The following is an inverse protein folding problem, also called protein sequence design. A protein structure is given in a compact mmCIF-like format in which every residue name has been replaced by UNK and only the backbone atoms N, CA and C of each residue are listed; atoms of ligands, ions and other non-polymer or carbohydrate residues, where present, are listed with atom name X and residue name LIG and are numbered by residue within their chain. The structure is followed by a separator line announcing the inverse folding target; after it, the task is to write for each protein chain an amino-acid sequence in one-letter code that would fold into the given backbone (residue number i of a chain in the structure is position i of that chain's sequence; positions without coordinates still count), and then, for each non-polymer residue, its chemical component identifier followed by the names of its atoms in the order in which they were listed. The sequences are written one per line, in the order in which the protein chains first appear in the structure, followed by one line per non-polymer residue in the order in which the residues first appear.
data_IF_543894444786
#
_entry.id   IF_543894444786
#
_cell.length_a   1.000
_cell.length_b   1.000
_cell.length_c   1.000
_cell.angle_alpha   90.00
_cell.angle_beta   90.00
_cell.angle_gamma   90.00
#
_symmetry.space_group_name_H-M   'P 1'
#
loop_
_entity.id
_entity.type
_entity.pdbx_description
1 polymer ?
#
# COMPACT_ATOMS: atom_id res chain seq x y z
N UNK A 1 -62.63 55.94 52.84
CA UNK A 1 -62.01 54.67 52.99
C UNK A 1 -61.52 54.51 51.40
N UNK A 2 -60.46 54.89 51.07
CA UNK A 2 -59.78 54.28 49.86
C UNK A 2 -58.71 53.33 49.57
N UNK A 3 -58.94 52.12 49.65
CA UNK A 3 -57.77 51.00 49.28
C UNK A 3 -57.08 50.88 48.28
N UNK A 4 -56.06 51.49 47.51
CA UNK A 4 -55.55 50.84 46.82
C UNK A 4 -54.97 49.58 46.75
N UNK A 5 -55.41 49.10 45.43
CA UNK A 5 -54.91 47.75 44.96
C UNK A 5 -53.24 47.86 44.33
N UNK A 6 -52.06 47.61 45.10
CA UNK A 6 -50.73 47.63 44.03
C UNK A 6 -50.92 46.47 42.89
N UNK A 7 -50.76 46.46 41.89
CA UNK A 7 -50.15 45.27 40.91
C UNK A 7 -49.02 45.00 41.14
N UNK A 8 -48.48 43.46 40.87
CA UNK A 8 -47.15 43.21 41.31
C UNK A 8 -46.57 42.65 39.36
N UNK A 9 -45.90 43.18 39.07
CA UNK A 9 -45.50 42.35 37.38
C UNK A 9 -44.29 41.79 37.83
N UNK A 10 -44.69 40.90 37.59
CA UNK A 10 -43.52 39.61 37.45
C UNK A 10 -42.68 39.41 36.43
N UNK A 11 -41.56 39.95 35.91
CA UNK A 11 -40.94 39.43 34.92
C UNK A 11 -40.35 37.84 34.81
N UNK A 12 -40.75 37.41 33.89
CA UNK A 12 -39.98 36.05 33.73
C UNK A 12 -38.78 36.39 32.75
N UNK A 13 -37.65 35.96 32.99
CA UNK A 13 -36.41 36.25 31.74
C UNK A 13 -36.57 35.23 31.42
N UNK A 14 -36.80 34.74 29.87
CA UNK A 14 -36.84 33.18 29.30
C UNK A 14 -35.31 33.47 28.74
N UNK A 15 -34.34 32.58 29.97
CA UNK A 15 -33.24 32.24 29.56
C UNK A 15 -32.89 31.43 28.08
N UNK A 16 -32.64 31.96 27.05
CA UNK A 16 -32.44 31.57 25.76
C UNK A 16 -31.29 30.32 25.88
N UNK A 17 -31.49 29.19 26.06
CA UNK A 17 -30.58 28.20 25.94
C UNK A 17 -29.99 27.87 24.46
N UNK A 18 -28.93 28.80 23.75
CA UNK A 18 -28.43 27.91 22.73
C UNK A 18 -28.29 26.91 22.09
N UNK A 19 -28.35 25.88 22.09
CA UNK A 19 -27.57 25.12 21.73
C UNK A 19 -26.78 25.08 20.40
N UNK A 20 -25.98 25.16 20.54
CA UNK A 20 -24.82 24.91 19.62
C UNK A 20 -24.88 23.70 19.23
N UNK A 21 -25.12 23.59 18.00
CA UNK A 21 -25.36 22.51 16.83
C UNK A 21 -23.55 22.63 16.74
N UNK A 22 -22.97 21.24 16.72
CA UNK A 22 -21.75 21.17 16.15
C UNK A 22 -21.53 21.84 14.92
N UNK A 23 -20.64 22.96 15.02
CA UNK A 23 -20.22 23.06 13.33
C UNK A 23 -19.66 21.86 12.67
N UNK A 24 -20.13 21.16 11.79
CA UNK A 24 -19.62 20.50 11.03
C UNK A 24 -18.44 21.43 10.48
N UNK A 25 -16.84 20.80 10.41
CA UNK A 25 -16.05 21.31 9.81
C UNK A 25 -16.09 22.00 8.68
N UNK A 26 -15.78 23.14 8.06
CA UNK A 26 -15.25 23.68 6.86
C UNK A 26 -15.72 22.69 5.55
N UNK A 27 -16.15 23.23 4.46
CA UNK A 27 -16.70 22.62 3.01
C UNK A 27 -15.25 22.36 2.41
N UNK A 28 -14.12 21.49 2.92
CA UNK A 28 -12.78 21.74 2.21
C UNK A 28 -13.12 20.68 1.47
N UNK A 29 -12.44 20.53 -0.01
CA UNK A 29 -12.59 19.73 -0.78
C UNK A 29 -11.40 19.15 -1.09
N UNK A 30 -10.02 19.31 0.05
CA UNK A 30 -8.46 18.77 -0.82
C UNK A 30 -8.78 17.32 0.00
N UNK A 31 -8.59 16.79 -0.62
CA UNK A 31 -7.99 15.37 -0.65
C UNK A 31 -6.41 15.03 -0.33
N UNK A 32 -5.62 14.83 0.69
CA UNK A 32 -4.44 14.82 0.47
C UNK A 32 -4.00 13.37 -0.05
N UNK A 33 -2.66 12.95 -0.82
CA UNK A 33 -2.52 11.39 -0.68
C UNK A 33 -1.18 11.21 -1.07
N UNK A 34 -0.24 10.72 0.20
CA UNK A 34 0.60 10.39 0.72
C UNK A 34 1.13 9.20 0.40
N UNK A 35 2.25 9.25 -0.57
CA UNK A 35 2.70 7.69 -1.07
C UNK A 35 4.15 7.75 -0.21
N UNK A 36 5.07 6.40 -0.49
CA UNK A 36 6.44 6.53 -1.08
C UNK A 36 6.76 7.02 -2.42
N UNK A 37 8.47 7.03 -2.54
CA UNK A 37 8.57 7.43 -3.70
C UNK A 37 8.64 7.14 -4.78
N UNK A 38 8.05 7.73 -5.94
CA UNK A 38 7.38 7.58 -7.47
C UNK A 38 8.30 7.10 -8.12
N UNK A 39 9.82 6.71 -7.87
CA UNK A 39 10.76 6.00 -8.52
C UNK A 39 9.89 4.70 -8.62
N UNK A 40 9.57 3.92 -7.56
CA UNK A 40 8.78 2.52 -7.68
C UNK A 40 7.73 2.77 -8.75
N UNK A 41 7.12 2.64 -9.93
CA UNK A 41 6.01 2.60 -10.46
C UNK A 41 4.62 1.99 -9.63
N UNK A 42 4.80 1.30 -8.82
CA UNK A 42 3.73 1.30 -8.01
C UNK A 42 2.80 1.88 -6.91
N UNK A 43 3.76 2.94 -6.39
CA UNK A 43 3.69 3.93 -5.29
C UNK A 43 2.90 5.47 -6.34
N UNK A 44 3.79 5.42 -7.57
CA UNK A 44 3.40 6.02 -8.49
C UNK A 44 1.92 5.88 -9.27
N UNK A 45 1.62 4.52 -9.75
CA UNK A 45 0.33 4.03 -10.00
C UNK A 45 -1.06 4.57 -8.91
N UNK A 46 -0.70 4.11 -7.27
CA UNK A 46 -1.20 4.77 -6.38
C UNK A 46 -2.18 6.11 -6.74
N UNK A 47 -0.80 6.51 -6.20
CA UNK A 47 -0.84 8.19 -6.72
C UNK A 47 -2.06 9.15 -7.70
N UNK A 48 -1.62 8.63 -8.85
CA UNK A 48 -2.06 8.28 -10.03
C UNK A 48 -3.89 7.95 -9.74
N UNK A 49 -3.83 7.00 -9.52
CA UNK A 49 -5.29 6.34 -9.16
C UNK A 49 -6.16 7.57 -8.38
N UNK A 50 -5.36 7.46 -7.13
CA UNK A 50 -6.45 8.24 -6.05
C UNK A 50 -6.13 9.73 -6.50
N UNK A 51 -5.15 10.21 -7.29
CA UNK A 51 -5.24 11.21 -7.76
C UNK A 51 -7.04 11.89 -8.62
N UNK A 52 -6.91 10.85 -9.85
CA UNK A 52 -7.80 10.54 -10.99
C UNK A 52 -9.21 10.52 -10.36
N UNK A 53 -9.65 9.57 -9.35
CA UNK A 53 -10.51 9.28 -8.74
C UNK A 53 -11.18 10.38 -7.87
N UNK A 54 -9.82 11.26 -7.28
CA UNK A 54 -10.31 12.85 -6.45
C UNK A 54 -10.87 13.64 -7.10
N UNK A 55 -10.40 13.99 -8.27
CA UNK A 55 -10.46 14.65 -9.21
C UNK A 55 -12.17 14.61 -10.12
N UNK A 56 -12.45 12.82 -10.34
CA UNK A 56 -13.78 12.82 -10.83
C UNK A 56 -14.82 13.07 -9.73
N UNK A 57 -14.82 12.51 -8.87
CA UNK A 57 -15.62 13.05 -7.90
C UNK A 57 -15.60 14.50 -7.04
N UNK A 58 -14.62 15.38 -8.04
CA UNK A 58 -14.90 16.91 -7.32
C UNK A 58 -14.07 17.43 -6.38
N UNK A 59 -13.29 16.62 -6.02
CA UNK A 59 -11.93 17.06 -4.93
C UNK A 59 -10.57 18.00 -5.85
N UNK A 60 -10.22 18.93 -4.66
CA UNK A 60 -8.61 19.36 -4.65
C UNK A 60 -7.67 18.03 -4.88
N UNK A 61 -6.63 17.99 -4.72
CA UNK A 61 -5.82 17.22 -4.36
C UNK A 61 -4.39 17.75 -4.07
N UNK A 62 -3.82 17.41 -3.26
CA UNK A 62 -2.22 17.76 -2.85
C UNK A 62 -1.76 16.09 -2.24
N UNK A 63 -0.66 16.01 -3.38
CA UNK A 63 0.19 14.50 -3.49
C UNK A 63 1.57 14.76 -2.83
N UNK A 64 1.62 14.20 -2.03
CA UNK A 64 2.85 14.24 -1.23
C UNK A 64 3.12 12.94 -1.28
N UNK A 65 5.59 13.29 -1.10
CA UNK A 65 5.77 11.61 -1.14
C UNK A 65 7.17 11.58 0.46
N UNK A 66 6.92 10.75 1.29
CA UNK A 66 7.30 10.77 2.32
C UNK A 66 8.76 10.20 1.89
N UNK A 67 8.59 9.44 1.32
CA UNK A 67 10.38 8.31 1.21
C UNK A 67 10.67 7.56 1.77
N UNK A 68 9.64 7.11 1.93
CA UNK A 68 9.80 5.62 3.25
C UNK A 68 10.26 6.49 4.55
N UNK A 69 10.10 7.56 4.89
CA UNK A 69 11.35 8.26 6.15
C UNK A 69 9.97 8.67 7.14
N UNK A 70 9.50 8.12 8.52
CA UNK A 70 8.57 8.53 9.01
C UNK A 70 8.81 10.01 9.80
N UNK A 71 9.87 10.57 9.80
CA UNK A 71 9.81 12.31 10.15
C UNK A 71 9.21 12.94 8.99
N UNK A 72 9.26 12.44 7.40
CA UNK A 72 9.01 12.84 6.15
C UNK A 72 7.34 12.96 5.74
N UNK A 73 6.67 11.84 6.23
CA UNK A 73 5.95 11.15 6.32
C UNK A 73 4.99 11.87 7.63
N UNK A 74 5.65 12.21 8.62
CA UNK A 74 4.73 13.39 9.60
C UNK A 74 4.70 14.97 9.67
N UNK A 75 5.56 15.26 8.86
CA UNK A 75 5.30 16.65 7.87
C UNK A 75 4.38 16.56 7.20
N UNK A 76 4.18 15.79 6.26
CA UNK A 76 3.17 15.44 5.18
C UNK A 76 1.75 15.59 5.94
N UNK A 77 2.04 14.99 6.99
CA UNK A 77 0.70 14.84 8.06
C UNK A 77 0.01 16.34 8.23
N UNK A 78 1.30 16.96 8.95
CA UNK A 78 1.06 18.08 9.14
C UNK A 78 0.41 19.21 8.60
N UNK A 79 1.30 19.23 7.07
CA UNK A 79 1.10 20.16 6.02
C UNK A 79 -0.85 19.70 5.69
N UNK A 80 -0.76 18.43 5.51
CA UNK A 80 -2.33 17.89 5.17
C UNK A 80 -3.22 18.70 5.94
N UNK A 81 -3.03 18.57 7.45
CA UNK A 81 -4.14 19.04 8.66
C UNK A 81 -4.03 20.45 8.11
N UNK A 82 -2.52 21.11 8.07
CA UNK A 82 -2.38 22.94 8.05
C UNK A 82 -3.13 22.99 6.89
N UNK A 83 -3.16 22.52 5.38
CA UNK A 83 -3.65 22.66 4.51
C UNK A 83 -5.20 22.45 4.62
N UNK A 84 -6.11 21.72 5.59
CA UNK A 84 -7.20 21.63 5.85
C UNK A 84 -8.11 20.79 5.13
N UNK A 85 -6.77 19.72 4.91
CA UNK A 85 -8.15 18.34 3.93
C UNK A 85 -8.57 17.46 4.61
N UNK A 86 -9.78 17.26 3.50
CA UNK A 86 -11.21 16.60 4.11
C UNK A 86 -10.56 14.87 4.42
N UNK A 87 -9.32 14.58 4.19
CA UNK A 87 -9.19 12.95 4.13
C UNK A 87 -8.10 13.23 3.58
N UNK A 88 -6.97 11.96 3.92
CA UNK A 88 -6.04 11.98 3.91
C UNK A 88 -6.31 10.49 3.17
N UNK A 89 -5.33 10.22 1.99
CA UNK A 89 -5.39 8.58 1.43
C UNK A 89 -3.34 8.32 1.71
N UNK A 90 -3.25 6.90 2.46
CA UNK A 90 -2.36 6.67 2.58
C UNK A 90 -1.48 5.41 2.42
N UNK A 91 -0.43 5.49 1.52
CA UNK A 91 0.59 4.41 1.54
C UNK A 91 1.84 4.77 2.63
N UNK A 92 2.29 4.04 3.90
CA UNK A 92 2.66 4.24 5.03
C UNK A 92 4.26 4.31 4.96
N UNK A 93 5.19 4.60 5.83
CA UNK A 93 6.47 5.09 6.11
C UNK A 93 6.69 3.77 7.00
N UNK A 94 5.86 3.24 7.50
CA UNK A 94 6.01 1.89 8.44
C UNK A 94 5.10 1.43 9.30
N UNK A 95 5.02 0.22 9.66
CA UNK A 95 3.34 0.09 10.20
C UNK A 95 3.16 0.39 11.86
N UNK A 96 4.33 0.71 12.29
CA UNK A 96 4.84 1.50 14.06
C UNK A 96 4.23 2.85 14.40
N UNK A 97 5.40 3.19 13.10
CA UNK A 97 5.36 4.46 13.43
C UNK A 97 4.87 5.43 12.74
N UNK A 98 3.86 4.66 11.74
CA UNK A 98 2.67 5.58 11.37
C UNK A 98 1.45 5.88 12.39
N UNK A 99 0.84 5.26 13.55
CA UNK A 99 0.04 5.05 14.18
C UNK A 99 -0.19 6.33 14.60
N UNK A 100 0.96 7.64 15.20
CA UNK A 100 0.66 8.87 15.60
C UNK A 100 0.49 9.52 14.80
N UNK A 101 0.93 9.63 13.39
CA UNK A 101 0.57 10.56 12.24
C UNK A 101 -1.35 10.63 12.29
N UNK A 102 -1.35 9.23 11.94
CA UNK A 102 -2.79 8.96 11.83
C UNK A 102 -3.73 9.46 13.14
N UNK A 103 -3.29 8.96 14.17
CA UNK A 103 -4.45 9.55 15.25
C UNK A 103 -4.08 11.25 15.36
N UNK A 104 -3.00 11.68 15.10
CA UNK A 104 -2.85 13.55 15.15
C UNK A 104 -3.82 13.91 14.24
N UNK A 105 -4.30 13.58 13.25
CA UNK A 105 -4.84 13.67 11.73
C UNK A 105 -6.64 13.36 12.04
N UNK A 106 -6.95 12.23 12.80
CA UNK A 106 -7.86 11.69 13.15
C UNK A 106 -8.59 13.20 14.75
N UNK A 107 -7.58 13.13 15.08
CA UNK A 107 -7.96 14.40 16.09
C UNK A 107 -8.12 15.92 15.68
N UNK A 108 -7.19 15.58 14.99
CA UNK A 108 -7.92 17.25 14.00
C UNK A 108 -8.90 16.85 13.07
N UNK A 109 -9.57 16.04 13.05
CA UNK A 109 -11.10 15.80 12.36
C UNK A 109 -10.91 15.42 11.13
N UNK A 110 -9.78 14.96 10.50
CA UNK A 110 -9.83 14.58 9.26
C UNK A 110 -8.84 13.11 9.02
N UNK A 111 -10.07 12.45 8.57
CA UNK A 111 -9.90 10.90 8.14
C UNK A 111 -8.76 10.33 7.26
N UNK A 112 -8.16 9.67 7.92
CA UNK A 112 -7.22 8.39 7.23
C UNK A 112 -8.17 7.07 6.79
N UNK A 113 -7.55 7.00 4.98
CA UNK A 113 -8.07 5.72 4.85
C UNK A 113 -6.67 5.58 4.12
N UNK A 114 -6.00 3.93 4.70
CA UNK A 114 -4.92 3.31 4.23
C UNK A 114 -5.06 2.51 2.58
N UNK A 115 -4.13 2.57 2.55
CA UNK A 115 -4.17 1.45 0.96
C UNK A 115 -2.26 1.06 0.98
N UNK A 116 -2.10 -0.24 0.66
CA UNK A 116 -0.97 -1.74 0.47
C UNK A 116 -0.62 -1.63 1.45
N UNK A 117 -0.27 -0.82 2.87
CA UNK A 117 0.60 -1.04 4.09
C UNK A 117 -0.30 -0.91 5.00
N UNK A 118 -0.31 -1.97 6.07
CA UNK A 118 -1.53 -1.65 7.15
C UNK A 118 -0.61 -0.64 8.10
N UNK A 119 -1.35 -0.54 9.51
CA UNK A 119 -0.36 -0.10 10.35
C UNK A 119 -1.00 -1.07 11.75
N UNK A 120 -0.11 -1.06 12.74
CA UNK A 120 -0.35 -2.10 13.98
C UNK A 120 -1.56 -2.03 14.75
N UNK A 121 -2.29 -0.47 14.77
CA UNK A 121 -3.15 -0.17 15.29
C UNK A 121 -4.34 -0.05 14.35
N UNK A 122 -5.47 -1.12 15.00
CA UNK A 122 -6.93 -0.75 14.80
C UNK A 122 -7.87 0.58 15.34
N UNK A 123 -8.98 0.88 14.65
CA UNK A 123 -9.80 1.98 15.37
C UNK A 123 -9.27 3.41 14.86
N UNK A 124 -8.18 3.35 14.20
CA UNK A 124 -7.80 4.86 14.08
C UNK A 124 -8.15 5.33 12.50
N UNK A 125 -7.64 4.80 11.60
CA UNK A 125 -7.81 4.79 10.23
C UNK A 125 -9.24 4.23 10.22
N UNK A 126 -10.10 5.06 8.81
CA UNK A 126 -11.39 4.61 8.54
C UNK A 126 -11.50 3.40 7.81
N UNK A 127 -10.00 3.46 6.81
CA UNK A 127 -9.98 2.06 6.48
C UNK A 127 -8.69 1.84 6.15
N UNK A 128 -8.46 0.68 6.26
CA UNK A 128 -6.71 -0.27 5.42
C UNK A 128 -6.94 -1.33 4.34
N UNK A 129 -7.10 -0.80 3.41
CA UNK A 129 -7.64 -1.57 1.95
C UNK A 129 -6.11 -2.07 1.22
N UNK A 130 -5.95 -3.31 1.45
CA UNK A 130 -4.96 -3.72 1.05
C UNK A 130 -4.72 -5.30 0.17
N UNK A 131 -3.90 -5.50 -0.50
CA UNK A 131 -3.77 -6.90 -1.36
C UNK A 131 -3.71 -7.94 -0.27
N UNK A 132 -4.58 -9.14 -0.30
CA UNK A 132 -4.23 -10.83 0.27
C UNK A 132 -3.02 -11.25 -0.01
N UNK A 133 -2.01 -10.20 0.31
CA UNK A 133 -0.26 -10.29 0.15
C UNK A 133 0.20 -11.90 0.44
N UNK A 134 -0.96 -12.47 1.49
CA UNK A 134 -0.22 -14.14 2.02
C UNK A 134 -0.63 -15.31 0.61
N UNK A 135 -2.15 -14.90 0.46
CA UNK A 135 -2.94 -15.22 -0.85
C UNK A 135 -1.79 -15.21 -1.93
N UNK A 136 -1.52 -13.75 -2.53
CA UNK A 136 -1.13 -13.89 -3.82
C UNK A 136 0.80 -14.27 -3.37
N UNK A 137 1.12 -14.05 -2.70
CA UNK A 137 2.86 -14.95 -1.89
C UNK A 137 2.73 -16.68 -2.46
N UNK A 138 1.62 -17.27 -1.79
CA UNK A 138 1.12 -18.88 -2.13
C UNK A 138 0.97 -18.95 -3.78
N UNK A 139 0.52 -17.80 -4.64
CA UNK A 139 0.34 -17.92 -5.57
C UNK A 139 1.70 -17.86 -6.84
N UNK A 140 2.49 -16.86 -5.92
CA UNK A 140 3.75 -16.93 -6.60
C UNK A 140 4.82 -17.85 -6.25
N UNK A 141 4.34 -18.15 -5.58
CA UNK A 141 5.31 -19.66 -4.70
C UNK A 141 4.84 -20.95 -5.70
N UNK A 142 3.98 -21.18 -5.47
CA UNK A 142 3.30 -22.44 -5.89
C UNK A 142 4.22 -22.22 -7.84
N UNK A 143 4.09 -21.36 -8.18
CA UNK A 143 4.13 -20.69 -9.74
C UNK A 143 5.99 -20.77 -9.90
N UNK A 144 6.63 -20.68 -8.41
CA UNK A 144 7.88 -20.52 -8.45
C UNK A 144 8.26 -21.97 -7.99
N UNK A 145 7.85 -23.08 -7.50
CA UNK A 145 8.35 -24.34 -7.30
C UNK A 145 8.14 -25.10 -8.63
N UNK A 146 6.73 -24.77 -9.46
CA UNK A 146 6.56 -25.22 -10.62
C UNK A 146 7.88 -25.13 -11.88
N UNK A 147 8.35 -24.05 -12.25
CA UNK A 147 9.14 -23.44 -12.70
C UNK A 147 10.58 -23.98 -12.61
N UNK A 148 10.59 -24.14 -11.25
CA UNK A 148 12.29 -24.80 -10.40
C UNK A 148 11.74 -26.35 -10.53
N UNK A 149 10.44 -27.15 -11.03
CA UNK A 149 10.59 -28.39 -11.27
C UNK A 149 10.95 -29.31 -9.91
N UNK A 150 10.23 -28.39 -8.47
CA UNK A 150 10.61 -29.24 -7.07
C UNK A 150 12.00 -29.35 -6.44
N UNK A 151 12.83 -28.93 -7.10
CA UNK A 151 14.28 -29.01 -7.17
C UNK A 151 15.33 -27.82 -7.22
N UNK A 152 16.35 -27.44 -6.44
CA UNK A 152 17.55 -26.58 -6.64
C UNK A 152 17.92 -25.96 -5.56
N UNK A 153 18.65 -25.06 -6.09
CA UNK A 153 19.17 -23.78 -4.71
C UNK A 153 18.20 -23.08 -5.15
N UNK A 154 17.78 -22.21 -4.73
CA UNK A 154 17.24 -20.47 -4.65
C UNK A 154 17.57 -19.68 -3.70
N UNK A 155 17.58 -18.34 -3.96
CA UNK A 155 17.42 -17.35 -2.94
C UNK A 155 16.50 -16.32 -2.71
N UNK A 156 16.19 -16.06 -1.64
CA UNK A 156 14.74 -14.89 -1.34
C UNK A 156 15.48 -13.39 -1.21
N UNK A 157 15.14 -12.56 -1.73
CA UNK A 157 15.11 -11.42 -1.40
C UNK A 157 13.34 -10.73 -0.75
N UNK A 158 13.96 -10.07 0.31
CA UNK A 158 13.10 -9.06 1.28
C UNK A 158 13.14 -7.90 1.26
N UNK A 159 12.21 -7.61 1.62
CA UNK A 159 11.48 -6.27 2.12
C UNK A 159 12.03 -5.35 3.04
N UNK A 160 11.42 -4.24 3.33
CA UNK A 160 11.73 -3.38 4.18
C UNK A 160 11.09 -4.13 5.32
N UNK A 161 11.79 -4.29 6.84
CA UNK A 161 11.24 -4.80 8.29
C UNK A 161 10.08 -4.18 8.78
N UNK A 162 10.61 -2.33 8.53
CA UNK A 162 9.16 -1.60 8.96
C UNK A 162 7.64 -2.33 8.29
N UNK A 163 7.84 -2.50 7.12
CA UNK A 163 6.58 -3.33 6.44
C UNK A 163 6.46 -4.44 6.44
N UNK A 164 4.97 -4.83 7.08
CA UNK A 164 4.32 -6.08 7.59
C UNK A 164 4.40 -6.92 6.07
N UNK A 165 4.47 -6.74 4.62
CA UNK A 165 4.06 -7.00 3.72
C UNK A 165 4.86 -8.07 3.64
N UNK A 166 6.38 -7.48 3.76
CA UNK A 166 7.43 -8.43 3.50
C UNK A 166 7.52 -9.83 4.19
N UNK A 167 7.34 -9.82 5.62
CA UNK A 167 6.99 -10.58 6.30
C UNK A 167 5.74 -11.97 6.18
N UNK A 168 4.51 -11.04 5.59
CA UNK A 168 3.69 -11.96 4.84
C UNK A 168 3.92 -12.31 3.73
N UNK A 169 4.31 -11.89 3.17
CA UNK A 169 4.76 -12.71 1.80
C UNK A 169 5.84 -13.64 1.95
N UNK A 170 7.12 -13.51 2.50
CA UNK A 170 7.92 -14.52 2.67
C UNK A 170 7.37 -15.37 3.58
N UNK A 171 6.49 -15.40 4.86
CA UNK A 171 5.51 -16.95 5.18
C UNK A 171 4.98 -17.26 4.42
N UNK A 172 4.44 -16.60 3.50
CA UNK A 172 3.46 -16.61 2.42
C UNK A 172 4.09 -17.95 1.44
N UNK A 173 5.34 -17.36 1.18
CA UNK A 173 6.63 -18.44 0.39
C UNK A 173 7.03 -19.60 0.72
N UNK A 174 7.22 -19.44 2.19
CA UNK A 174 7.75 -20.60 2.77
C UNK A 174 6.63 -21.65 3.28
N UNK A 175 5.28 -21.46 3.52
CA UNK A 175 4.36 -22.41 3.55
C UNK A 175 4.02 -23.19 2.39
N UNK A 176 4.56 -22.64 1.12
CA UNK A 176 4.52 -23.61 -0.05
C UNK A 176 5.81 -24.04 -0.22
N UNK A 177 6.80 -23.26 -0.24
CA UNK A 177 8.32 -24.12 -0.99
C UNK A 177 8.56 -24.81 0.00
N UNK A 178 8.74 -24.70 1.04
CA UNK A 178 9.58 -25.70 2.35
C UNK A 178 8.58 -26.80 2.24
N UNK A 179 7.32 -27.58 1.63
CA UNK A 179 6.97 -28.60 1.55
C UNK A 179 7.69 -29.46 0.63
N UNK A 180 9.04 -28.85 -0.36
CA UNK A 180 9.63 -29.31 -1.30
C UNK A 180 11.18 -29.80 -0.55
N UNK A 181 11.47 -30.69 -0.11
CA UNK A 181 12.80 -31.13 0.34
C UNK A 181 13.84 -30.83 -0.54
N UNK A 182 13.89 -31.18 -1.51
CA UNK A 182 14.60 -30.74 -2.87
C UNK A 182 15.25 -29.11 -3.05
N UNK A 183 14.49 -28.22 -2.55
CA UNK A 183 14.26 -26.87 -2.57
C UNK A 183 14.76 -26.26 -1.94
N UNK A 184 16.48 -26.02 -1.46
CA UNK A 184 17.16 -25.70 -0.55
C UNK A 184 17.53 -23.78 -0.66
N UNK A 185 16.87 -23.31 0.05
CA UNK A 185 17.38 -21.72 0.26
C UNK A 185 18.71 -21.66 0.78
N UNK A 186 19.41 -21.38 -0.09
CA UNK A 186 21.05 -20.89 -0.15
C UNK A 186 21.48 -19.46 0.58
N UNK A 187 20.43 -18.14 0.24
CA UNK A 187 20.53 -17.24 0.86
C UNK A 187 18.92 -16.63 0.68
N UNK A 188 19.01 -15.68 1.96
CA UNK A 188 18.00 -15.01 2.43
C UNK A 188 18.69 -13.47 3.01
N UNK A 189 17.87 -12.19 2.31
CA UNK A 189 18.76 -11.12 2.31
C UNK A 189 17.17 -9.79 2.13
N UNK A 190 17.28 -9.18 2.84
CA UNK A 190 16.61 -7.81 2.68
C UNK A 190 16.97 -6.64 1.69
N UNK A 191 16.46 -6.45 0.25
CA UNK A 191 16.99 -5.26 -0.43
C UNK A 191 16.06 -4.26 -0.59
N UNK A 192 15.31 -3.93 0.49
CA UNK A 192 14.55 -2.69 1.28
C UNK A 192 13.59 -2.52 0.09
N UNK A 193 12.83 -3.13 -0.91
CA UNK A 193 11.84 -2.51 -1.79
C UNK A 193 12.17 -1.68 -3.02
N UNK A 194 14.17 -1.91 -2.76
CA UNK A 194 15.03 -1.24 -3.68
C UNK A 194 15.33 -2.37 -4.82
N UNK A 195 15.39 -1.58 -5.95
CA UNK A 195 15.99 -2.23 -7.10
C UNK A 195 17.90 -2.22 -7.25
N UNK A 196 18.26 -1.00 -7.12
CA UNK A 196 19.26 -0.81 -6.76
C UNK A 196 20.09 -1.84 -5.72
N UNK A 197 19.37 -1.58 -4.59
CA UNK A 197 20.35 -2.58 -3.30
C UNK A 197 20.11 -4.14 -3.69
N UNK A 198 18.90 -4.44 -4.67
CA UNK A 198 18.52 -5.76 -5.16
C UNK A 198 19.66 -6.11 -5.99
N UNK A 199 20.11 -5.62 -6.91
CA UNK A 199 21.36 -5.52 -7.81
C UNK A 199 22.43 -5.83 -6.80
N UNK A 200 23.05 -4.90 -6.32
CA UNK A 200 24.30 -5.35 -5.13
C UNK A 200 24.41 -6.66 -4.47
N UNK A 201 23.58 -6.92 -3.98
CA UNK A 201 22.90 -8.14 -3.11
C UNK A 201 22.87 -9.14 -3.81
N UNK A 202 22.24 -9.19 -5.31
CA UNK A 202 21.74 -10.56 -6.10
C UNK A 202 23.46 -10.50 -6.77
N UNK A 203 24.44 -9.90 -6.77
CA UNK A 203 25.43 -9.62 -7.34
C UNK A 203 27.09 -10.39 -6.39
N UNK A 204 26.16 -10.03 -4.95
CA UNK A 204 27.57 -10.57 -3.41
C UNK A 204 26.29 -12.02 -3.65
N UNK A 205 25.55 -12.49 -3.57
CA UNK A 205 24.74 -13.68 -3.62
C UNK A 205 25.31 -14.73 -4.35
N UNK A 206 25.16 -14.46 -6.00
CA UNK A 206 25.43 -14.99 -6.99
C UNK A 206 26.80 -15.45 -6.94
N UNK A 207 27.88 -14.63 -6.53
CA UNK A 207 29.46 -14.44 -6.22
C UNK A 207 29.60 -15.57 -5.15
N UNK A 208 29.03 -16.01 -4.37
CA UNK A 208 28.55 -16.99 -2.87
C UNK A 208 27.75 -18.26 -3.66
N UNK A 209 27.18 -18.31 -4.30
CA UNK A 209 26.39 -19.17 -4.52
C UNK A 209 26.10 -19.22 -6.19
N UNK A 210 26.79 -19.59 -6.98
CA UNK A 210 27.33 -19.48 -8.50
C UNK A 210 26.06 -20.49 -8.78
N UNK A 211 25.45 -21.47 -7.87
CA UNK A 211 24.79 -22.93 -8.39
C UNK A 211 23.30 -22.70 -8.31
N UNK A 212 23.06 -21.53 -8.00
CA UNK A 212 21.94 -21.13 -8.00
C UNK A 212 20.58 -21.27 -9.38
N UNK A 213 19.13 -22.79 -9.19
CA UNK A 213 18.68 -21.99 -10.11
C UNK A 213 17.57 -20.97 -9.93
N UNK A 214 17.15 -20.20 -8.78
CA UNK A 214 16.20 -19.48 -9.18
C UNK A 214 16.13 -18.61 -7.76
N UNK A 215 15.38 -17.15 -7.99
CA UNK A 215 14.88 -16.45 -7.28
C UNK A 215 13.32 -15.85 -6.62
N UNK A 216 13.36 -15.79 -5.72
CA UNK A 216 12.16 -15.06 -5.37
C UNK A 216 12.00 -14.05 -4.60
N UNK A 217 11.56 -13.20 -5.12
CA UNK A 217 11.21 -11.57 -5.12
C UNK A 217 10.26 -11.59 -4.17
N UNK A 218 10.28 -10.70 -2.71
CA UNK A 218 9.18 -9.87 -2.02
C UNK A 218 8.34 -9.42 -2.91
N UNK A 219 9.44 -8.64 -3.99
CA UNK A 219 8.69 -7.56 -4.51
C UNK A 219 8.91 -7.56 -5.96
N UNK A 220 8.54 -6.66 -7.06
CA UNK A 220 9.08 -6.30 -8.40
C UNK A 220 10.64 -5.70 -9.02
N UNK A 221 10.07 -4.49 -8.12
CA UNK A 221 11.54 -3.25 -8.20
C UNK A 221 12.48 -4.48 -8.06
N UNK A 222 12.76 -5.14 -6.73
CA UNK A 222 13.91 -6.15 -6.43
C UNK A 222 14.20 -7.30 -7.55
N UNK A 223 12.63 -7.75 -8.14
CA UNK A 223 12.99 -8.96 -9.15
C UNK A 223 13.77 -8.41 -10.00
N UNK A 224 13.44 -6.94 -10.58
CA UNK A 224 14.05 -6.01 -11.47
C UNK A 224 15.88 -6.11 -11.24
N UNK A 225 15.93 -5.76 -10.44
CA UNK A 225 17.72 -5.83 -9.66
C UNK A 225 18.22 -6.92 -9.61
N UNK A 226 17.69 -8.26 -9.08
CA UNK A 226 17.99 -9.04 -9.53
C UNK A 226 18.23 -9.48 -10.65
N UNK A 227 17.51 -9.61 -11.61
CA UNK A 227 17.52 -9.97 -12.74
C UNK A 227 18.75 -9.38 -13.83
N UNK A 228 18.66 -7.64 -13.51
CA UNK A 228 19.44 -6.98 -14.03
C UNK A 228 20.85 -7.75 -13.87
N UNK A 229 21.20 -7.92 -12.80
CA UNK A 229 22.38 -8.44 -12.08
C UNK A 229 22.88 -10.00 -12.34
N UNK A 230 21.85 -10.78 -13.03
CA UNK A 230 21.56 -12.30 -13.42
C UNK A 230 22.34 -11.87 -14.63
N UNK A 231 21.50 -10.85 -15.76
CA UNK A 231 21.91 -10.75 -16.86
C UNK A 231 23.07 -10.51 -17.53
N UNK A 232 24.03 -9.42 -16.17
CA UNK A 232 25.01 -9.05 -16.12
C UNK A 232 26.62 -10.00 -16.11
N UNK A 233 25.84 -10.80 -15.17
CA UNK A 233 26.23 -12.26 -15.04
C UNK A 233 26.47 -13.53 -15.76
N UNK A 234 25.40 -12.84 -17.11
CA UNK A 234 25.62 -14.59 -18.06
C UNK A 234 24.42 -15.19 -17.44
N UNK A 235 23.63 -15.01 -16.32
CA UNK A 235 23.23 -16.26 -16.10
C UNK A 235 21.59 -16.07 -15.82
N UNK A 236 20.92 -16.20 -17.01
CA UNK A 236 19.97 -15.73 -17.79
C UNK A 236 19.61 -16.65 -17.97
N UNK A 237 19.77 -18.12 -17.11
CA UNK A 237 19.18 -19.54 -16.92
C UNK A 237 18.33 -19.49 -15.41
N UNK A 238 18.72 -18.40 -15.05
CA UNK A 238 18.43 -18.61 -13.31
C UNK A 238 16.41 -17.65 -13.50
N UNK A 239 15.75 -18.90 -12.82
CA UNK A 239 14.49 -18.42 -12.88
C UNK A 239 14.25 -17.23 -11.78
N UNK A 240 13.48 -16.30 -12.27
CA UNK A 240 12.84 -15.00 -11.06
C UNK A 240 11.17 -15.04 -10.96
N UNK A 241 10.84 -15.16 -10.12
CA UNK A 241 9.74 -14.46 -9.85
C UNK A 241 9.70 -13.56 -8.80
N UNK A 242 8.42 -12.29 -9.27
CA UNK A 242 8.48 -11.31 -8.78
C UNK A 242 6.79 -11.28 -8.13
N UNK A 243 7.07 -10.13 -8.03
CA UNK A 243 5.62 -9.54 -6.94
C UNK A 243 5.01 -8.40 -6.99
N UNK A 244 4.20 -7.83 -7.54
CA UNK A 244 3.30 -6.31 -7.92
C UNK A 244 2.29 -6.14 -8.69
N UNK A 245 3.36 -7.12 -10.10
CA UNK A 245 2.43 -6.91 -11.56
C UNK A 245 2.93 -5.07 -12.22
N UNK A 246 4.00 -4.69 -11.85
CA UNK A 246 4.49 -3.48 -12.76
C UNK A 246 4.44 -3.95 -14.12
N UNK A 247 4.43 -2.88 -15.20
CA UNK A 247 4.77 -2.95 -16.60
C UNK A 247 6.32 -3.56 -16.61
N UNK A 248 7.20 -2.66 -15.92
CA UNK A 248 8.95 -3.29 -16.13
C UNK A 248 8.84 -4.87 -16.16
N UNK A 249 8.32 -5.44 -14.70
CA UNK A 249 8.50 -7.07 -14.71
C UNK A 249 7.24 -7.34 -15.79
N UNK A 250 6.46 -7.20 -16.20
CA UNK A 250 5.76 -7.41 -17.57
C UNK A 250 6.29 -7.29 -18.75
N UNK A 251 7.27 -6.47 -19.15
CA UNK A 251 8.12 -6.06 -20.10
C UNK A 251 9.33 -7.03 -20.40
N UNK A 252 9.81 -7.57 -19.24
CA UNK A 252 10.56 -8.52 -18.93
C UNK A 252 9.87 -10.14 -18.93
N UNK A 253 8.73 -10.23 -18.66
CA UNK A 253 8.42 -11.43 -18.76
C UNK A 253 8.47 -11.85 -19.89
N UNK A 254 7.03 -10.75 -21.28
CA UNK A 254 7.47 -10.84 -22.28
C UNK A 254 8.53 -10.81 -23.40
N UNK A 255 9.56 -10.12 -22.72
CA UNK A 255 11.18 -10.58 -23.56
C UNK A 255 11.95 -12.01 -23.13
N UNK A 256 11.12 -12.46 -22.67
CA UNK A 256 11.65 -13.79 -21.89
C UNK A 256 12.48 -14.01 -20.61
N UNK A 257 13.03 -12.89 -19.85
CA UNK A 257 13.01 -12.69 -18.80
C UNK A 257 12.37 -13.27 -17.41
N UNK A 258 12.39 -12.17 -16.80
CA UNK A 258 11.81 -12.72 -15.53
C UNK A 258 10.34 -13.62 -15.69
N UNK A 259 9.95 -14.95 -15.31
CA UNK A 259 9.28 -15.90 -15.25
C UNK A 259 7.93 -15.81 -14.46
N UNK A 260 7.76 -14.87 -13.66
CA UNK A 260 6.45 -14.78 -13.29
C UNK A 260 6.27 -13.16 -12.38
N UNK A 261 5.12 -13.05 -12.31
CA UNK A 261 4.98 -11.93 -10.61
C UNK A 261 3.19 -12.04 -9.90
N UNK A 262 3.73 -11.70 -9.31
CA UNK A 262 1.74 -11.36 -8.70
C UNK A 262 1.07 -10.31 -8.76
N UNK A 263 0.34 -10.11 -9.42
CA UNK A 263 -0.76 -9.04 -9.43
C UNK A 263 -1.31 -8.27 -8.36
N UNK A 264 -0.78 -7.24 -8.13
CA UNK A 264 -1.84 -6.52 -6.76
C UNK A 264 -2.44 -5.20 -8.02
N UNK A 265 -3.67 -5.24 -7.50
CA UNK A 265 -4.45 -3.86 -7.89
C UNK A 265 -4.39 -2.45 -7.51
N UNK A 266 -3.13 -1.73 -7.47
CA UNK A 266 -2.67 -0.61 -7.12
C UNK A 266 -3.84 0.15 -7.21
N UNK A 267 -3.91 0.15 -9.04
CA UNK A 267 -4.84 1.43 -9.43
C UNK A 267 -6.06 1.45 -8.84
N UNK A 268 -6.54 0.13 -8.68
CA UNK A 268 -8.27 0.53 -8.11
C UNK A 268 -8.21 0.09 -6.64
N UNK A 269 -7.28 -0.22 -6.06
CA UNK A 269 -7.41 0.47 -4.82
C UNK A 269 -7.19 1.55 -4.08
N UNK A 270 -6.49 2.26 -4.93
CA UNK A 270 -6.39 3.43 -4.56
C UNK A 270 -7.42 4.44 -5.04
N UNK A 271 -8.00 4.02 -5.90
CA UNK A 271 -9.55 5.06 -6.29
C UNK A 271 -10.52 4.28 -5.40
N UNK A 272 -10.20 2.98 -4.76
CA UNK A 272 -11.64 2.64 -3.37
C UNK A 272 -11.61 3.13 -2.38
N UNK A 273 -9.92 3.19 -2.03
CA UNK A 273 -9.82 4.32 -0.98
C UNK A 273 -10.83 5.45 -0.91
N UNK A 274 -10.34 6.25 -2.13
CA UNK A 274 -11.06 7.87 -2.40
C UNK A 274 -12.68 7.60 -2.40
N UNK A 275 -12.94 6.54 -2.84
CA UNK A 275 -14.38 6.40 -3.30
C UNK A 275 -15.41 6.69 -1.28
N UNK A 276 -14.49 5.59 -0.68
CA UNK A 276 -14.55 5.08 0.61
C UNK A 276 -14.14 6.66 1.53
N UNK A 277 -12.99 7.57 0.91
CA UNK A 277 -13.27 8.81 1.67
C UNK A 277 -14.26 9.46 1.49
N UNK A 278 -14.94 9.68 -0.15
CA UNK A 278 -16.27 10.23 -0.34
C UNK A 278 -17.20 9.66 0.40
N UNK A 279 -17.68 8.82 0.20
CA UNK A 279 -18.75 8.41 1.00
C UNK A 279 -18.69 8.38 2.68
N UNK A 280 -17.65 8.65 3.20
CA UNK A 280 -17.20 8.67 4.67
C UNK A 280 -17.64 10.38 4.71
N UNK A 281 -17.17 11.32 4.04
CA UNK A 281 -17.55 12.77 4.18
C UNK A 281 -18.86 13.28 3.81
N UNK A 282 -20.12 12.19 3.01
CA UNK A 282 -21.43 12.28 2.94
C UNK A 282 -21.81 12.07 4.01
N UNK A 283 -21.42 10.92 4.57
CA UNK A 283 -22.34 10.00 5.17
C UNK A 283 -22.21 9.32 6.68
N UNK A 284 -20.59 9.98 7.10
CA UNK A 284 -19.97 9.63 8.19
C UNK A 284 -19.82 7.90 8.32
N UNK A 285 -19.71 7.41 7.20
CA UNK A 285 -19.78 5.93 7.21
C UNK A 285 -19.35 4.97 5.60
N UNK A 286 -18.18 4.47 5.96
CA UNK A 286 -17.77 3.48 4.95
C UNK A 286 -18.79 2.20 4.44
N UNK A 287 -19.65 2.10 5.38
CA UNK A 287 -20.01 1.06 5.71
C UNK A 287 -19.45 -0.79 5.22
N UNK A 288 -17.96 -0.65 5.61
CA UNK A 288 -17.18 -1.61 4.96
C UNK A 288 -16.02 -1.84 6.67
N UNK A 289 -16.02 -2.91 6.75
CA UNK A 289 -15.14 -3.54 8.22
C UNK A 289 -13.87 -2.75 7.53
N UNK A 290 -13.04 -1.74 8.66
CA UNK A 290 -11.53 -1.48 8.49
C UNK A 290 -10.63 -1.87 7.58
N UNK A 291 -10.43 -3.41 8.22
CA UNK A 291 -9.47 -3.83 7.39
C UNK A 291 -10.29 -4.72 6.20
N UNK A 292 -9.81 -4.92 4.94
CA UNK A 292 -10.03 -5.19 3.47
C UNK A 292 -9.15 -5.43 2.75
N UNK A 293 -9.36 -6.82 2.25
CA UNK A 293 -8.38 -7.59 1.07
C UNK A 293 -8.62 -7.42 -0.01
N UNK A 294 -8.36 -7.03 -0.94
CA UNK A 294 -8.32 -7.70 -2.37
C UNK A 294 -7.44 -8.57 -2.80
N UNK A 295 -8.33 -9.43 -3.89
CA UNK A 295 -7.44 -10.40 -4.17
C UNK A 295 -6.22 -10.17 -5.36
N UNK A 296 -4.97 -11.34 -5.29
CA UNK A 296 -4.11 -11.30 -5.73
C UNK A 296 -3.95 -11.96 -7.43
N UNK A 297 -3.68 -11.72 -8.26
CA UNK A 297 -3.48 -12.67 -9.60
C UNK A 297 -2.23 -12.95 -9.71
N UNK A 298 -2.03 -14.52 -10.13
CA UNK A 298 -0.71 -14.59 -10.78
C UNK A 298 -0.48 -14.19 -12.27
N UNK A 299 0.76 -13.30 -12.43
CA UNK A 299 1.09 -12.76 -13.81
C UNK A 299 2.22 -13.82 -14.42
N UNK A 300 2.24 -14.39 -15.63
CA UNK A 300 3.04 -15.00 -16.32
C UNK A 300 3.18 -14.86 -17.49
N UNK A 301 3.72 -15.17 -18.67
CA UNK A 301 3.41 -14.87 -20.08
C UNK A 301 2.32 -15.66 -21.33
N UNK A 302 0.91 -16.38 -20.12
CA UNK A 302 0.10 -16.10 -20.33
C UNK A 302 -1.14 -15.13 -20.66
N UNK A 303 -0.77 -14.29 -19.55
CA UNK A 303 -1.98 -13.39 -19.46
C UNK A 303 -1.02 -11.73 -19.28
N UNK A 304 0.58 -11.68 -19.70
CA UNK A 304 1.30 -10.55 -19.34
C UNK A 304 0.87 -9.59 -20.34
N UNK A 305 0.02 -10.29 -21.78
CA UNK A 305 0.30 -8.89 -22.62
C UNK A 305 -1.31 -8.27 -22.10
N UNK A 306 -2.08 -8.77 -21.14
CA UNK A 306 -3.39 -8.34 -20.42
C UNK A 306 -3.12 -6.92 -19.62
N UNK A 307 -1.80 -7.45 -19.31
CA UNK A 307 -1.93 -5.89 -18.13
C UNK A 307 -1.04 -4.99 -18.48
N UNK A 308 -1.69 -4.22 -17.69
CA UNK A 308 -1.52 -2.53 -18.01
C UNK A 308 -1.68 -2.02 -16.97
N UNK A 309 -0.48 -1.28 -16.44
CA UNK A 309 -0.44 -0.36 -15.16
C UNK A 309 -1.59 -0.86 -14.02
N UNK A 310 -1.00 -1.98 -13.23
CA UNK A 310 -1.53 -2.67 -12.58
C UNK A 310 -3.31 -3.11 -12.62
N UNK A 311 -3.84 -3.15 -13.93
CA UNK A 311 -4.73 -3.64 -14.72
C UNK A 311 -4.69 -4.78 -14.70
N UNK A 312 -5.80 -6.07 -15.24
CA UNK A 312 -6.16 -7.16 -16.39
C UNK A 312 -7.01 -6.03 -17.09
N UNK A 313 -6.55 -6.09 -18.69
CA UNK A 313 -7.52 -5.55 -20.00
C UNK A 313 -8.08 -6.98 -20.38
N UNK A 314 -9.39 -6.90 -20.09
CA UNK A 314 -10.28 -8.57 -20.63
C UNK A 314 -10.81 -8.50 -21.78
#
# INVERSE_FOLDING_TARGET
MKQTRRTFISTVALAATLFAAPAFAQDSKLIAIITPSHDNPFFKAEAVGAEARAKELGYETLVLVHDDDPNKQSEMFDTAIARGAAAIILDNAGADATVAPVRRAKEAGIPSFLIDREIKESGIAISQIVSNNYQGAQLGAEEFVRLMGEEGNYVELLGREADTNAGIRSSGYHDVIDQYPDMNMVAQQSANWSQTEAYEKMETILQANPDIKGVISGNDTMAMGAWAALEAAGRTDVIVVGFDGSNDVRDSILAGGIKATVLQPAYRQAQLAVEQADQYLKTGSTGQPEKQLMDCILINTDNAEQLETFALEG
#
